data_IF_375180929277
#
_entry.id   IF_375180929277
#
_cell.length_a   1.000
_cell.length_b   1.000
_cell.length_c   1.000
_cell.angle_alpha   90.00
_cell.angle_beta   90.00
_cell.angle_gamma   90.00
#
_symmetry.space_group_name_H-M   'P 1'
#
loop_
_entity.id
_entity.type
_entity.pdbx_description
1 polymer ?
#
# COMPACT_ATOMS: atom_id res chain seq x y z
N UNK A 1 -10.44 71.71 -32.62
CA UNK A 1 -11.35 70.58 -32.37
C UNK A 1 -10.63 69.80 -31.86
N UNK A 2 -10.80 69.42 -29.96
CA UNK A 2 -9.97 68.42 -29.13
C UNK A 2 -11.05 67.21 -28.81
N UNK A 3 -10.45 66.24 -29.08
CA UNK A 3 -11.39 64.85 -28.98
C UNK A 3 -11.68 64.68 -26.96
N UNK A 4 -12.17 64.03 -26.88
CA UNK A 4 -12.63 64.02 -25.50
C UNK A 4 -12.93 62.52 -25.44
N UNK A 5 -11.86 61.71 -24.72
CA UNK A 5 -11.88 60.00 -24.80
C UNK A 5 -12.60 59.60 -23.30
N UNK A 6 -13.72 59.04 -23.30
CA UNK A 6 -14.25 58.44 -21.84
C UNK A 6 -13.87 57.03 -22.23
N UNK A 7 -12.70 56.44 -21.12
CA UNK A 7 -12.35 55.34 -20.56
C UNK A 7 -12.83 54.10 -19.53
N UNK A 8 -14.12 53.46 -20.07
CA UNK A 8 -14.85 53.17 -18.65
C UNK A 8 -13.78 51.98 -17.99
N UNK A 9 -13.56 52.13 -17.12
CA UNK A 9 -12.64 51.01 -16.30
C UNK A 9 -13.83 49.94 -15.93
N UNK A 10 -13.55 48.41 -16.40
CA UNK A 10 -13.85 47.36 -15.89
C UNK A 10 -12.86 46.56 -15.33
N UNK A 11 -13.74 46.86 -14.16
CA UNK A 11 -12.79 45.52 -12.56
C UNK A 11 -13.54 44.47 -13.20
N UNK A 12 -13.01 43.47 -14.14
CA UNK A 12 -13.58 42.08 -13.48
C UNK A 12 -12.55 41.02 -12.75
N UNK A 13 -13.20 40.83 -11.94
CA UNK A 13 -12.65 39.76 -10.70
C UNK A 13 -12.38 38.56 -11.35
N UNK A 14 -10.90 38.63 -10.79
CA UNK A 14 -9.87 37.18 -11.45
C UNK A 14 -11.00 35.65 -10.55
N UNK A 15 -11.03 34.77 -11.56
CA UNK A 15 -11.68 33.40 -10.47
C UNK A 15 -10.83 33.03 -9.53
N UNK A 16 -10.33 33.20 -8.57
CA UNK A 16 -9.56 32.40 -6.96
C UNK A 16 -10.29 31.04 -7.62
N UNK A 17 -9.52 29.91 -7.70
CA UNK A 17 -9.83 28.36 -7.54
C UNK A 17 -9.16 27.63 -8.91
N UNK A 18 -8.17 27.99 -9.00
CA UNK A 18 -7.81 26.71 -9.84
C UNK A 18 -7.37 25.54 -8.34
N UNK A 19 -8.34 24.51 -9.07
CA UNK A 19 -8.03 23.38 -8.24
C UNK A 19 -6.58 22.50 -8.43
N UNK A 20 -5.39 23.22 -7.82
CA UNK A 20 -4.22 21.88 -8.11
C UNK A 20 -4.57 21.21 -7.67
N UNK A 21 -5.29 20.14 -8.43
CA UNK A 21 -4.94 19.00 -8.07
C UNK A 21 -3.41 18.21 -8.14
N UNK A 22 -3.29 17.92 -7.17
CA UNK A 22 -1.51 17.10 -6.89
C UNK A 22 -2.04 15.54 -7.26
N UNK A 23 -0.71 15.35 -7.79
CA UNK A 23 -0.48 13.36 -8.53
C UNK A 23 -1.03 12.75 -7.05
N UNK A 24 -1.87 11.75 -7.66
CA UNK A 24 -2.02 11.11 -6.90
C UNK A 24 -0.87 10.13 -5.71
N UNK A 25 -0.93 9.87 -4.55
CA UNK A 25 0.31 8.81 -4.17
C UNK A 25 0.24 8.04 -3.87
N UNK A 26 0.81 6.77 -4.86
CA UNK A 26 -0.27 5.50 -4.64
C UNK A 26 0.48 5.12 -3.54
N UNK A 27 2.30 4.82 -3.78
CA UNK A 27 3.06 4.21 -2.92
C UNK A 27 3.76 5.22 -1.78
N UNK A 28 3.85 4.76 -0.60
CA UNK A 28 4.83 5.88 0.35
C UNK A 28 5.45 4.48 1.20
N UNK A 29 7.05 4.79 0.74
CA UNK A 29 8.10 4.00 1.58
C UNK A 29 8.91 4.62 2.33
N UNK A 30 8.84 4.54 3.93
CA UNK A 30 9.68 5.13 4.79
C UNK A 30 11.59 4.19 4.87
N UNK A 31 12.20 5.00 5.00
CA UNK A 31 13.45 4.44 5.71
C UNK A 31 13.24 4.34 6.80
N UNK A 32 13.75 2.84 7.33
CA UNK A 32 13.87 2.16 8.37
C UNK A 32 14.13 2.70 9.81
N UNK A 33 15.29 3.65 9.15
CA UNK A 33 16.36 4.29 10.43
C UNK A 33 16.58 5.40 10.47
N UNK A 34 15.85 6.15 9.66
CA UNK A 34 16.01 7.68 8.60
C UNK A 34 14.84 8.17 8.44
N UNK A 35 14.07 8.90 9.72
CA UNK A 35 12.64 9.32 9.21
C UNK A 35 12.42 10.67 7.97
N UNK A 36 14.09 10.96 7.60
CA UNK A 36 14.06 12.27 6.82
C UNK A 36 14.37 11.33 5.69
N UNK A 37 14.06 10.45 5.15
CA UNK A 37 14.23 9.52 4.06
C UNK A 37 12.89 8.60 3.65
N UNK A 38 12.12 9.71 2.49
CA UNK A 38 11.05 9.00 2.27
C UNK A 38 11.23 8.54 0.81
N UNK A 39 10.06 7.70 0.44
CA UNK A 39 9.93 7.33 -0.95
C UNK A 39 8.35 7.51 -1.27
N UNK A 40 8.31 8.29 -2.66
CA UNK A 40 6.86 8.51 -2.70
C UNK A 40 6.36 8.04 -4.27
N UNK A 41 6.01 6.73 -4.53
CA UNK A 41 5.47 6.76 -5.95
C UNK A 41 3.96 7.46 -6.45
N UNK A 42 4.02 8.24 -7.99
CA UNK A 42 2.94 9.06 -8.13
C UNK A 42 2.34 7.18 -8.94
N UNK A 43 1.58 7.84 -9.94
CA UNK A 43 1.14 6.85 -11.01
C UNK A 43 1.98 6.79 -12.23
N UNK A 44 3.10 7.77 -12.46
CA UNK A 44 3.89 7.98 -13.26
C UNK A 44 5.97 8.20 -12.89
N UNK A 45 5.77 7.98 -11.62
CA UNK A 45 7.06 8.59 -11.11
C UNK A 45 7.42 8.35 -9.83
N UNK A 46 9.01 7.53 -9.39
CA UNK A 46 9.29 7.66 -8.36
C UNK A 46 9.51 8.72 -7.68
N UNK A 47 9.84 9.41 -6.32
CA UNK A 47 10.61 10.59 -6.05
C UNK A 47 10.72 10.14 -4.84
N UNK A 48 12.25 10.86 -4.21
CA UNK A 48 12.80 10.69 -3.05
C UNK A 48 12.85 12.02 -2.59
N UNK A 49 12.87 12.27 -0.61
CA UNK A 49 13.49 13.36 0.12
C UNK A 49 14.58 12.62 0.84
N UNK A 50 14.92 13.44 1.41
CA UNK A 50 16.37 13.14 2.40
C UNK A 50 16.16 14.29 3.63
N UNK A 51 15.07 14.70 3.62
CA UNK A 51 15.12 16.24 4.58
C UNK A 51 13.47 15.95 4.85
N UNK A 52 12.93 15.09 4.78
CA UNK A 52 11.78 15.05 5.52
C UNK A 52 10.50 15.61 4.95
N UNK A 53 10.61 15.50 3.36
CA UNK A 53 9.74 16.12 2.52
C UNK A 53 9.90 17.58 2.45
N UNK A 54 11.12 18.10 2.43
CA UNK A 54 11.36 19.39 2.08
C UNK A 54 11.62 19.81 0.72
N UNK A 55 12.40 18.79 0.14
CA UNK A 55 12.62 18.80 -1.50
C UNK A 55 12.82 17.38 -1.20
N UNK A 56 12.86 17.16 -3.22
CA UNK A 56 12.43 15.77 -3.95
C UNK A 56 13.04 16.05 -5.11
N UNK A 57 13.54 14.54 -5.26
CA UNK A 57 14.32 14.30 -6.16
C UNK A 57 13.49 12.85 -6.88
N UNK A 58 13.37 13.11 -8.36
CA UNK A 58 13.07 11.87 -9.36
C UNK A 58 13.67 10.84 -9.73
N UNK A 59 13.62 9.65 -8.88
CA UNK A 59 14.06 8.35 -9.15
C UNK A 59 13.90 7.44 -10.47
N UNK A 60 12.87 8.09 -11.33
CA UNK A 60 12.17 7.28 -12.32
C UNK A 60 13.51 7.26 -13.84
N UNK A 61 14.55 7.60 -13.13
CA UNK A 61 15.56 8.08 -14.86
C UNK A 61 16.17 6.56 -15.02
N UNK A 62 16.23 5.49 -16.01
CA UNK A 62 16.74 4.42 -16.33
C UNK A 62 15.92 3.13 -16.72
N UNK A 63 14.37 3.50 -16.01
CA UNK A 63 13.34 2.46 -15.91
C UNK A 63 12.79 2.26 -17.04
N UNK A 64 12.26 1.52 -18.24
CA UNK A 64 11.70 1.46 -18.78
C UNK A 64 10.38 1.43 -19.20
N UNK A 65 9.65 1.14 -17.62
CA UNK A 65 8.60 0.97 -16.90
C UNK A 65 8.26 1.98 -15.85
N UNK A 66 7.71 3.13 -15.68
CA UNK A 66 8.00 3.95 -14.47
C UNK A 66 6.56 3.80 -13.72
N UNK A 67 5.81 3.16 -14.26
CA UNK A 67 4.34 2.61 -13.23
C UNK A 67 4.56 1.85 -12.36
N UNK A 68 5.17 2.30 -11.40
CA UNK A 68 5.63 1.55 -9.98
C UNK A 68 4.02 1.54 -9.04
N UNK A 69 3.80 0.71 -8.35
CA UNK A 69 2.29 -0.35 -8.06
C UNK A 69 2.98 -0.44 -6.77
N UNK A 70 4.37 -0.88 -6.49
CA UNK A 70 4.77 -1.15 -4.77
C UNK A 70 6.34 -0.91 -5.29
N UNK A 71 6.12 -0.98 -3.83
CA UNK A 71 8.11 -0.12 -3.31
C UNK A 71 8.19 -1.34 -2.05
N UNK A 72 9.33 -1.75 -1.81
CA UNK A 72 10.07 -1.93 -0.63
C UNK A 72 11.40 -1.59 -0.11
N UNK A 73 11.43 -0.73 1.16
CA UNK A 73 12.91 -0.44 1.17
C UNK A 73 13.48 -1.94 2.12
N UNK A 74 14.98 -2.41 1.48
CA UNK A 74 15.25 -3.73 2.78
C UNK A 74 15.85 -2.70 3.84
N UNK A 75 14.71 -3.90 5.35
CA UNK A 75 14.74 -3.42 6.61
C UNK A 75 16.38 -3.57 7.22
N UNK A 76 17.06 -4.46 6.99
CA UNK A 76 18.33 -4.41 6.64
C UNK A 76 19.69 -2.97 6.55
N UNK A 77 19.76 -3.40 4.95
CA UNK A 77 20.11 -2.57 4.27
C UNK A 77 19.73 -1.62 3.40
N UNK A 78 18.88 -0.35 4.11
CA UNK A 78 17.92 0.46 3.57
C UNK A 78 18.61 1.44 2.27
N UNK A 79 19.55 1.36 1.55
CA UNK A 79 20.14 1.80 0.56
C UNK A 79 19.92 0.77 -0.53
N UNK A 80 19.43 -0.45 -0.37
CA UNK A 80 18.43 -1.52 -0.80
C UNK A 80 17.09 -1.24 -0.96
N UNK A 81 16.73 -0.64 -2.32
CA UNK A 81 15.04 -0.62 -2.33
C UNK A 81 14.85 -1.17 -3.80
N UNK A 82 13.56 -1.79 -3.78
CA UNK A 82 12.77 -2.79 -4.81
C UNK A 82 11.53 -2.23 -5.58
N UNK A 83 10.97 -1.82 -6.22
CA UNK A 83 10.05 -1.28 -7.21
C UNK A 83 9.70 -2.24 -7.92
N UNK A 84 7.94 -2.80 -7.85
CA UNK A 84 7.29 -3.26 -8.54
C UNK A 84 6.37 -2.55 -9.39
N UNK A 85 6.75 -3.43 -10.49
CA UNK A 85 5.92 -2.66 -11.89
C UNK A 85 4.90 -3.00 -12.47
N UNK A 86 3.99 -2.53 -13.22
CA UNK A 86 3.41 -2.58 -14.65
C UNK A 86 4.56 -3.42 -16.29
N UNK A 87 4.79 -4.59 -16.17
CA UNK A 87 5.49 -4.58 -17.39
C UNK A 87 7.03 -5.01 -17.75
N UNK A 88 7.48 -4.87 -16.11
CA UNK A 88 8.53 -5.51 -16.15
C UNK A 88 8.73 -6.06 -14.63
N UNK A 89 8.14 -6.91 -14.32
CA UNK A 89 8.27 -7.11 -12.69
C UNK A 89 8.88 -6.29 -11.40
N UNK A 90 10.11 -6.94 -11.40
CA UNK A 90 10.77 -6.33 -10.18
C UNK A 90 11.84 -5.35 -10.97
N UNK A 91 12.01 -4.32 -10.28
CA UNK A 91 13.53 -3.47 -10.56
C UNK A 91 13.91 -3.70 -8.88
N UNK A 92 15.40 -3.48 -8.70
CA UNK A 92 16.39 -3.27 -7.60
C UNK A 92 17.28 -2.32 -8.08
N UNK A 93 17.65 -1.68 -6.93
CA UNK A 93 18.79 -0.28 -6.62
C UNK A 93 19.37 -0.93 -5.33
N UNK A 94 20.86 -0.17 -5.20
CA UNK A 94 21.25 -0.42 -4.30
C UNK A 94 21.99 0.69 -3.66
N UNK A 95 21.51 1.87 -4.32
CA UNK A 95 22.44 3.19 -3.91
C UNK A 95 20.87 4.07 -3.88
N UNK A 96 19.65 3.54 -2.97
CA UNK A 96 18.54 4.01 -2.92
C UNK A 96 17.91 4.49 -4.13
N UNK A 97 17.83 4.25 -5.16
CA UNK A 97 17.07 4.55 -6.48
C UNK A 97 17.81 5.09 -7.38
N UNK A 98 19.14 5.36 -7.18
CA UNK A 98 19.84 6.27 -8.37
C UNK A 98 19.85 6.07 -9.45
N UNK A 99 20.17 4.33 -9.46
CA UNK A 99 20.21 3.15 -10.71
C UNK A 99 19.49 2.07 -10.05
N UNK A 100 18.59 1.85 -11.07
CA UNK A 100 18.10 0.37 -10.94
C UNK A 100 18.67 -0.45 -12.04
N UNK A 101 18.27 -2.05 -11.08
CA UNK A 101 18.44 -2.63 -12.65
C UNK A 101 17.10 -4.16 -12.59
N UNK A 102 16.70 -4.50 -13.92
CA UNK A 102 15.44 -5.34 -13.55
C UNK A 102 15.90 -6.46 -13.25
N UNK A 103 14.99 -6.94 -12.81
CA UNK A 103 15.45 -8.42 -11.52
C UNK A 103 14.12 -9.47 -11.72
N UNK A 104 14.25 -10.44 -12.96
CA UNK A 104 13.81 -10.93 -13.61
C UNK A 104 13.97 -12.86 -13.58
N UNK A 105 15.34 -12.76 -13.34
CA UNK A 105 15.52 -14.23 -13.09
C UNK A 105 14.40 -15.43 -12.46
N UNK A 106 14.56 -16.13 -12.89
CA UNK A 106 13.29 -17.36 -12.75
C UNK A 106 11.69 -16.93 -12.85
N UNK A 107 11.34 -16.10 -13.16
CA UNK A 107 10.34 -15.47 -13.63
C UNK A 107 9.35 -15.54 -14.84
N UNK A 108 8.61 -16.36 -15.00
CA UNK A 108 7.77 -16.36 -16.09
C UNK A 108 7.40 -15.31 -16.82
N UNK A 109 7.19 -14.92 -18.38
CA UNK A 109 7.39 -13.84 -19.58
C UNK A 109 5.55 -13.35 -18.81
N UNK A 110 4.68 -13.84 -18.31
CA UNK A 110 2.85 -13.94 -18.11
C UNK A 110 3.65 -12.91 -16.63
N UNK A 111 4.09 -13.56 -15.76
CA UNK A 111 4.39 -12.37 -14.45
C UNK A 111 5.22 -11.49 -14.80
N UNK A 112 6.18 -11.24 -15.70
CA UNK A 112 6.68 -10.56 -16.28
C UNK A 112 5.86 -9.02 -16.88
N UNK A 113 5.36 -9.43 -17.37
CA UNK A 113 4.31 -9.05 -18.26
C UNK A 113 2.95 -8.19 -17.18
N UNK A 114 2.83 -8.77 -15.95
CA UNK A 114 1.69 -8.44 -15.04
C UNK A 114 2.11 -7.29 -14.39
N UNK A 115 1.43 -6.82 -13.20
CA UNK A 115 1.80 -6.41 -12.48
C UNK A 115 2.28 -7.01 -11.23
N UNK A 116 3.77 -6.85 -10.34
CA UNK A 116 3.11 -7.20 -8.65
C UNK A 116 2.98 -5.71 -7.82
N UNK A 117 2.44 -6.52 -7.00
CA UNK A 117 1.58 -5.81 -6.11
C UNK A 117 1.84 -5.86 -4.57
N UNK A 118 2.80 -6.60 -4.43
CA UNK A 118 3.03 -6.09 -2.67
C UNK A 118 4.50 -7.08 -2.55
N UNK A 119 5.33 -6.42 -1.69
CA UNK A 119 7.00 -6.62 -1.15
C UNK A 119 6.47 -7.51 0.17
N UNK A 120 6.65 -8.45 0.72
CA UNK A 120 7.32 -9.06 1.66
C UNK A 120 8.52 -9.24 2.15
N UNK A 121 9.00 -9.04 2.90
CA UNK A 121 9.89 -9.82 3.45
C UNK A 121 10.26 -10.40 5.09
N UNK A 122 10.73 -11.34 4.99
CA UNK A 122 10.78 -12.31 5.97
C UNK A 122 11.48 -11.41 7.33
N UNK A 123 11.26 -11.28 8.25
CA UNK A 123 11.71 -10.64 9.38
C UNK A 123 12.95 -10.88 9.92
N UNK A 124 13.64 -12.11 9.90
CA UNK A 124 14.81 -12.59 9.98
C UNK A 124 16.16 -12.79 9.33
N UNK A 125 15.24 -12.44 7.45
CA UNK A 125 16.23 -12.30 6.78
C UNK A 125 15.87 -11.70 5.70
N UNK A 126 16.46 -10.77 5.16
CA UNK A 126 16.39 -9.70 4.13
C UNK A 126 16.42 -9.68 2.69
N UNK A 127 17.37 -11.58 2.70
CA UNK A 127 17.43 -11.80 1.42
C UNK A 127 16.49 -12.84 0.90
N UNK A 128 15.47 -13.12 1.90
CA UNK A 128 14.53 -13.89 1.79
C UNK A 128 13.10 -13.15 1.65
N UNK A 129 12.26 -12.79 0.48
CA UNK A 129 11.28 -11.91 -0.15
C UNK A 129 10.27 -13.01 -0.67
N UNK A 130 9.14 -12.24 -0.14
CA UNK A 130 7.76 -12.43 -0.74
C UNK A 130 7.24 -11.57 -1.64
N UNK A 131 6.31 -12.32 -3.29
CA UNK A 131 6.20 -11.06 -3.88
C UNK A 131 4.85 -11.48 -4.31
N UNK A 132 3.50 -10.65 -4.28
CA UNK A 132 2.51 -10.85 -4.57
C UNK A 132 2.29 -10.35 -6.21
N UNK A 133 1.95 -10.72 -6.95
CA UNK A 133 1.82 -10.51 -8.72
C UNK A 133 0.52 -11.20 -9.48
N UNK A 134 -0.11 -10.43 -9.93
CA UNK A 134 -1.52 -10.34 -10.80
C UNK A 134 -1.45 -12.26 -11.08
N UNK A 135 -0.31 -12.48 -11.60
CA UNK A 135 -0.15 -13.93 -11.57
C UNK A 135 0.49 -15.07 -10.94
N UNK A 136 0.33 -14.68 -9.40
CA UNK A 136 0.76 -15.74 -8.12
C UNK A 136 1.73 -14.98 -7.09
N UNK A 137 1.95 -15.74 -6.31
CA UNK A 137 3.35 -15.60 -6.24
C UNK A 137 4.59 -16.38 -5.78
N UNK A 138 5.73 -15.22 -5.94
CA UNK A 138 6.87 -15.92 -6.43
C UNK A 138 7.86 -15.60 -5.11
N UNK A 139 8.86 -16.14 -4.84
CA UNK A 139 9.83 -15.39 -3.30
C UNK A 139 11.48 -16.07 -3.96
N UNK A 140 11.91 -15.12 -3.54
CA UNK A 140 13.56 -15.34 -3.68
C UNK A 140 14.17 -15.68 -2.26
N UNK A 141 15.21 -16.32 -2.01
CA UNK A 141 15.80 -16.03 -1.48
C UNK A 141 17.40 -15.58 -1.26
N UNK A 142 17.63 -14.86 -2.23
CA UNK A 142 18.79 -14.14 -2.18
C UNK A 142 18.94 -12.43 -3.06
N UNK A 143 17.68 -12.46 -2.00
CA UNK A 143 17.34 -10.87 -2.04
C UNK A 143 16.90 -10.28 -3.41
N UNK A 144 16.68 -11.30 -4.39
CA UNK A 144 15.99 -10.88 -5.40
C UNK A 144 16.54 -11.14 -7.18
N UNK A 145 17.84 -11.97 -6.93
CA UNK A 145 18.58 -12.12 -7.61
C UNK A 145 17.88 -13.28 -8.88
N UNK A 146 17.18 -13.95 -7.94
CA UNK A 146 16.05 -14.67 -8.66
C UNK A 146 15.31 -15.55 -8.08
N UNK A 147 14.14 -15.76 -8.32
CA UNK A 147 12.97 -15.97 -8.18
C UNK A 147 12.49 -17.28 -8.53
N UNK A 148 11.71 -17.83 -7.37
CA UNK A 148 10.83 -18.83 -7.23
C UNK A 148 9.50 -19.12 -7.25
N UNK A 149 8.21 -19.33 -8.22
CA UNK A 149 6.98 -19.39 -8.45
C UNK A 149 6.55 -20.36 -7.06
N UNK A 150 5.55 -19.54 -6.81
CA UNK A 150 4.59 -20.24 -5.03
C UNK A 150 3.66 -20.24 -5.11
N UNK A 151 2.81 -21.56 -6.15
CA UNK A 151 1.52 -21.70 -6.34
C UNK A 151 1.07 -22.98 -6.33
N UNK A 152 1.60 -23.66 -5.98
CA UNK A 152 0.98 -25.20 -5.17
C UNK A 152 -0.22 -25.09 -4.25
N UNK A 153 -1.47 -25.75 -4.59
CA UNK A 153 -2.84 -25.93 -3.85
C UNK A 153 -3.77 -24.38 -4.12
N UNK A 154 -3.13 -23.50 -5.23
CA UNK A 154 -3.47 -22.42 -5.79
C UNK A 154 -4.11 -22.37 -6.70
N UNK A 155 -5.60 -23.43 -6.48
CA UNK A 155 -6.24 -24.04 -7.93
C UNK A 155 -7.24 -23.30 -8.31
N UNK A 156 -7.38 -22.27 -7.88
CA UNK A 156 -8.85 -21.64 -8.54
C UNK A 156 -8.85 -20.01 -7.98
N UNK A 157 -7.29 -19.69 -8.18
CA UNK A 157 -6.78 -18.21 -8.18
C UNK A 157 -6.93 -17.55 -9.46
N UNK A 158 -7.34 -16.06 -9.51
CA UNK A 158 -7.36 -15.37 -10.57
C UNK A 158 -6.34 -14.36 -10.61
N UNK A 159 -6.36 -13.74 -9.49
CA UNK A 159 -5.12 -12.71 -9.00
C UNK A 159 -4.41 -12.63 -7.87
N UNK A 160 -3.46 -12.42 -7.28
CA UNK A 160 -3.11 -12.67 -6.13
C UNK A 160 -2.60 -10.83 -5.70
N UNK A 161 -2.84 -9.89 -5.18
CA UNK A 161 -3.34 -8.80 -4.83
C UNK A 161 -2.26 -8.35 -3.41
N UNK A 162 -2.41 -8.96 -2.24
CA UNK A 162 -1.71 -8.80 -1.20
C UNK A 162 -1.16 -10.12 -0.48
N UNK A 163 -0.39 -9.90 0.15
CA UNK A 163 0.74 -10.78 1.12
C UNK A 163 0.36 -10.54 2.45
N UNK A 164 -0.01 -11.31 3.55
CA UNK A 164 0.31 -10.91 4.89
C UNK A 164 1.08 -12.15 5.46
N UNK A 165 2.50 -11.74 6.16
CA UNK A 165 3.15 -12.52 7.00
C UNK A 165 2.85 -12.85 8.44
N UNK A 166 2.87 -13.77 9.00
CA UNK A 166 3.19 -13.94 10.37
C UNK A 166 4.41 -13.34 11.18
N UNK A 167 5.20 -11.85 11.94
CA UNK A 167 5.87 -11.28 11.87
C UNK A 167 6.76 -12.39 13.16
N UNK A 168 6.13 -13.50 13.94
CA UNK A 168 6.79 -14.34 14.59
C UNK A 168 7.06 -15.78 13.84
N UNK A 169 6.45 -16.13 13.39
CA UNK A 169 6.46 -17.31 12.22
C UNK A 169 6.30 -17.03 10.90
N UNK A 170 7.28 -16.96 10.33
CA UNK A 170 7.86 -16.69 8.87
C UNK A 170 7.01 -17.83 8.19
N UNK A 171 7.09 -19.02 8.73
CA UNK A 171 6.89 -20.03 7.50
C UNK A 171 4.92 -19.57 7.12
N UNK A 172 4.26 -18.91 8.09
CA UNK A 172 2.82 -18.69 7.93
C UNK A 172 3.12 -17.86 7.35
N UNK A 173 2.10 -17.48 5.95
CA UNK A 173 1.79 -16.63 5.41
C UNK A 173 -0.20 -16.47 4.67
N UNK A 174 -1.03 -15.71 4.65
CA UNK A 174 -1.63 -15.46 3.86
C UNK A 174 -2.01 -14.61 2.70
N UNK A 175 -2.20 -15.33 1.42
CA UNK A 175 -2.33 -14.27 0.44
C UNK A 175 -3.54 -14.04 -0.02
N UNK A 176 -3.88 -12.63 0.01
CA UNK A 176 -5.59 -12.07 -0.56
C UNK A 176 -5.68 -11.71 -1.73
N UNK A 177 -6.39 -12.80 -2.33
CA UNK A 177 -6.98 -13.00 -3.69
C UNK A 177 -8.38 -12.05 -4.28
N UNK A 178 -8.33 -11.97 -5.69
CA UNK A 178 -9.41 -11.90 -6.17
C UNK A 178 -10.41 -13.04 -5.91
N UNK A 179 -10.42 -14.29 -5.64
CA UNK A 179 -11.64 -15.04 -5.10
C UNK A 179 -11.48 -15.55 -3.17
N UNK A 180 -10.54 -14.74 -2.45
CA UNK A 180 -10.73 -15.23 -0.96
C UNK A 180 -9.44 -14.91 -0.67
N UNK A 181 -8.99 -15.51 0.68
CA UNK A 181 -7.76 -15.63 1.24
C UNK A 181 -7.60 -17.29 1.24
N UNK A 182 -6.09 -17.34 0.99
CA UNK A 182 -5.24 -18.79 1.13
C UNK A 182 -4.48 -18.53 2.19
N UNK A 183 -3.89 -19.90 2.82
CA UNK A 183 -3.46 -19.68 3.93
C UNK A 183 -1.93 -20.75 3.28
N UNK A 184 -0.33 -20.96 4.33
CA UNK A 184 0.28 -21.37 4.06
C UNK A 184 0.67 -21.80 5.33
N UNK A 185 1.59 -22.90 5.60
CA UNK A 185 1.86 -22.70 7.31
C UNK A 185 3.81 -23.15 6.76
N UNK A 186 4.19 -23.42 5.92
CA UNK A 186 5.24 -24.12 4.76
C UNK A 186 6.06 -23.23 4.12
N UNK A 187 5.90 -21.78 4.19
CA UNK A 187 6.87 -20.96 3.39
C UNK A 187 6.49 -20.78 1.80
N UNK A 188 5.09 -21.03 1.71
CA UNK A 188 4.17 -21.08 0.49
C UNK A 188 4.47 -22.13 0.03
N UNK A 189 4.85 -23.08 0.46
CA UNK A 189 5.04 -24.87 0.00
C UNK A 189 3.91 -25.60 -0.65
N UNK A 190 2.67 -25.24 0.23
CA UNK A 190 1.69 -25.71 0.02
C UNK A 190 0.55 -24.66 0.09
N UNK A 191 -0.30 -24.06 -0.32
CA UNK A 191 -1.43 -23.02 0.43
C UNK A 191 -2.89 -24.06 -0.34
N UNK A 192 -3.32 -23.51 1.13
CA UNK A 192 -4.98 -24.15 1.43
C UNK A 192 -6.06 -22.74 1.61
N UNK A 193 -6.92 -22.92 1.11
CA UNK A 193 -8.63 -21.72 0.86
C UNK A 193 -9.09 -22.01 2.59
N UNK A 194 -9.04 -20.66 2.89
CA UNK A 194 -9.34 -20.13 4.02
C UNK A 194 -10.49 -19.07 4.27
N UNK A 195 -12.17 -19.57 3.22
CA UNK A 195 -12.48 -18.80 2.81
C UNK A 195 -13.77 -18.78 3.82
N UNK A 196 -14.07 -19.68 5.10
CA UNK A 196 -15.29 -19.63 5.81
C UNK A 196 -15.50 -18.27 6.58
N UNK A 197 -16.90 -17.86 5.78
CA UNK A 197 -17.31 -16.86 6.74
C UNK A 197 -16.71 -15.08 6.06
N UNK A 198 -15.77 -15.85 4.86
CA UNK A 198 -15.39 -14.64 4.29
C UNK A 198 -15.91 -14.23 2.79
N UNK A 199 -16.15 -15.10 2.27
CA UNK A 199 -16.92 -15.06 0.76
C UNK A 199 -18.64 -15.43 1.22
N UNK A 200 -19.79 -14.71 1.05
CA UNK A 200 -21.23 -14.98 1.40
C UNK A 200 -21.44 -15.86 0.00
N UNK A 201 -23.17 -16.59 0.41
CA UNK A 201 -22.86 -17.90 -0.32
C UNK A 201 -23.70 -17.28 -1.85
N UNK A 202 -23.88 -16.11 -2.13
CA UNK A 202 -24.16 -14.90 -2.85
C UNK A 202 -23.38 -14.82 -3.81
N UNK A 203 -22.09 -14.57 -3.21
CA UNK A 203 -20.83 -14.06 -3.98
C UNK A 203 -20.34 -15.09 -4.79
N UNK A 204 -20.71 -16.61 -4.08
CA UNK A 204 -19.59 -17.35 -5.31
C UNK A 204 -20.70 -18.01 -5.95
N UNK A 205 -21.99 -17.30 -6.35
CA UNK A 205 -22.82 -17.99 -7.82
C UNK A 205 -22.79 -16.64 -8.58
N UNK A 206 -22.46 -15.22 -7.71
CA UNK A 206 -22.33 -14.35 -8.74
C UNK A 206 -21.00 -14.40 -9.34
N UNK A 207 -20.50 -14.10 -10.61
CA UNK A 207 -19.24 -13.72 -10.96
C UNK A 207 -18.25 -12.90 -10.87
N UNK A 208 -18.61 -12.14 -9.65
CA UNK A 208 -18.20 -11.08 -8.62
C UNK A 208 -16.74 -11.28 -7.87
N UNK A 209 -15.57 -11.11 -8.32
CA UNK A 209 -14.61 -11.07 -7.35
C UNK A 209 -14.82 -10.68 -6.08
N UNK A 210 -14.59 -11.30 -4.99
CA UNK A 210 -14.62 -10.66 -3.43
C UNK A 210 -13.38 -9.60 -3.38
N UNK A 211 -12.17 -9.95 -4.27
CA UNK A 211 -10.91 -8.96 -4.28
C UNK A 211 -10.39 -8.41 -2.95
N UNK A 212 -9.60 -9.20 -1.87
CA UNK A 212 -8.93 -8.90 -0.78
C UNK A 212 -7.97 -7.76 -1.18
N UNK A 213 -8.33 -6.72 -0.76
CA UNK A 213 -7.38 -5.21 -0.83
C UNK A 213 -5.83 -5.67 -0.10
N UNK A 214 -6.22 -6.20 1.14
CA UNK A 214 -5.14 -6.38 2.13
C UNK A 214 -5.86 -7.42 3.06
N UNK A 215 -4.53 -8.17 3.91
CA UNK A 215 -4.39 -8.63 4.33
C UNK A 215 -3.47 -8.79 5.47
N UNK A 216 -3.56 -8.91 6.81
CA UNK A 216 -2.59 -8.24 8.35
C UNK A 216 -2.89 -9.37 9.27
N UNK A 217 -1.77 -10.30 9.68
CA UNK A 217 -1.77 -10.68 10.73
C UNK A 217 -1.49 -9.98 12.10
N UNK A 218 -2.11 -9.89 13.01
CA UNK A 218 -1.74 -9.21 14.43
C UNK A 218 -0.68 -9.47 15.27
N UNK A 219 0.64 -8.68 14.95
CA UNK A 219 1.70 -8.77 15.18
C UNK A 219 1.60 -9.23 17.00
N UNK A 220 0.37 -8.96 18.19
CA UNK A 220 0.46 -9.14 19.59
C UNK A 220 -0.52 -10.74 19.55
N UNK A 221 -1.45 -11.03 18.45
CA UNK A 221 -1.88 -12.18 18.71
C UNK A 221 -1.75 -12.85 17.03
N UNK A 222 -1.15 -14.07 17.05
CA UNK A 222 -0.94 -14.59 15.64
C UNK A 222 -1.98 -15.37 14.49
N UNK A 223 -2.57 -15.36 16.04
CA UNK A 223 -4.12 -16.56 14.95
C UNK A 223 -5.43 -14.84 15.30
N UNK A 224 -4.82 -13.89 15.14
CA UNK A 224 -5.90 -13.12 14.67
C UNK A 224 -5.58 -12.24 13.41
N UNK A 225 -6.27 -12.23 12.51
CA UNK A 225 -5.90 -11.97 11.09
C UNK A 225 -7.01 -11.26 10.61
N UNK A 226 -6.77 -10.01 9.99
CA UNK A 226 -7.84 -9.09 9.34
C UNK A 226 -7.55 -9.28 8.05
N UNK A 227 -8.91 -8.94 7.28
CA UNK A 227 -8.84 -8.90 5.78
C UNK A 227 -9.76 -7.66 5.18
N UNK A 228 -9.19 -6.93 4.78
CA UNK A 228 -10.21 -6.31 3.81
C UNK A 228 -10.73 -6.44 2.29
N UNK A 229 -11.44 -6.41 1.89
CA UNK A 229 -12.50 -7.09 0.66
C UNK A 229 -12.89 -5.46 0.02
N UNK A 230 -13.60 -5.56 -1.02
CA UNK A 230 -14.14 -4.40 -2.06
C UNK A 230 -15.72 -4.60 -1.10
N UNK A 231 -16.09 -4.96 -0.29
CA UNK A 231 -17.58 -5.35 -0.15
C UNK A 231 -17.49 -5.70 1.71
N UNK A 232 -16.24 -5.45 2.36
CA UNK A 232 -16.01 -5.05 3.60
C UNK A 232 -14.76 -5.55 4.36
N UNK A 233 -14.83 -5.33 5.51
CA UNK A 233 -13.39 -5.68 6.77
C UNK A 233 -14.29 -6.81 6.96
N UNK A 234 -13.10 -8.22 7.39
CA UNK A 234 -13.27 -9.10 7.98
C UNK A 234 -12.39 -9.61 8.98
N UNK A 235 -12.58 -10.31 10.16
CA UNK A 235 -11.69 -10.87 11.32
C UNK A 235 -11.56 -12.11 11.67
N UNK A 236 -10.04 -12.79 11.73
CA UNK A 236 -10.73 -14.59 12.37
C UNK A 236 -9.47 -14.35 13.87
N UNK A 237 -9.92 -15.10 14.55
CA UNK A 237 -9.29 -15.53 15.99
C UNK A 237 -9.10 -16.52 15.76
N UNK A 238 -8.88 -17.79 14.72
CA UNK A 238 -9.02 -19.06 15.00
C UNK A 238 -7.75 -19.19 13.63
N UNK A 239 -6.87 -17.96 13.45
CA UNK A 239 -5.94 -18.79 12.36
C UNK A 239 -6.59 -18.92 10.95
N UNK A 240 -7.63 -18.24 10.31
CA UNK A 240 -8.47 -18.35 9.25
C UNK A 240 -9.45 -19.32 8.91
N UNK A 241 -9.86 -19.76 10.27
CA UNK A 241 -11.16 -21.32 10.01
C UNK A 241 -12.14 -20.78 9.78
N UNK A 242 -12.61 -19.70 10.49
CA UNK A 242 -13.46 -18.94 10.68
C UNK A 242 -13.12 -17.11 10.45
N UNK A 243 -14.01 -16.35 9.42
CA UNK A 243 -13.98 -14.94 9.45
C UNK A 243 -15.43 -14.47 10.06
N UNK A 244 -15.41 -13.20 10.35
CA UNK A 244 -16.44 -12.47 10.92
C UNK A 244 -16.43 -11.06 10.72
N UNK A 245 -17.37 -10.33 9.56
CA UNK A 245 -17.49 -9.31 9.45
C UNK A 245 -17.64 -8.45 10.61
N UNK A 246 -16.61 -7.41 10.61
CA UNK A 246 -16.77 -6.52 11.31
C UNK A 246 -16.62 -5.10 10.37
N UNK A 247 -16.71 -3.85 11.03
CA UNK A 247 -16.38 -2.30 10.70
C UNK A 247 -17.54 -2.03 9.90
N UNK A 248 -19.09 -2.59 10.61
CA UNK A 248 -20.51 -2.82 9.58
C UNK A 248 -21.14 -1.15 9.67
N UNK A 249 -20.16 -0.61 10.74
CA UNK A 249 -20.51 0.83 10.91
C UNK A 249 -19.97 1.71 9.83
N UNK A 250 -18.63 1.77 9.45
CA UNK A 250 -18.60 2.32 8.56
C UNK A 250 -19.47 3.02 7.02
N UNK A 251 -19.18 3.59 6.64
CA UNK A 251 -20.23 3.94 5.92
C UNK A 251 -19.78 3.56 3.96
N UNK A 252 -18.58 3.70 4.37
CA UNK A 252 -18.05 3.75 2.70
C UNK A 252 -17.12 2.24 3.48
N UNK A 253 -17.19 0.92 2.60
CA UNK A 253 -16.47 -0.04 2.74
C UNK A 253 -15.22 -0.60 1.32
N UNK A 254 -14.96 0.53 0.88
CA UNK A 254 -13.92 1.09 -0.33
C UNK A 254 -12.99 0.59 0.64
N UNK A 255 -12.12 0.18 1.24
CA UNK A 255 -11.05 0.22 2.09
C UNK A 255 -9.63 -0.05 1.54
N UNK A 256 -8.93 0.85 0.83
CA UNK A 256 -7.67 0.65 -0.04
C UNK A 256 -6.52 0.75 1.29
N UNK A 257 -6.28 0.98 1.94
CA UNK A 257 -5.13 0.82 2.93
C UNK A 257 -5.61 0.27 4.50
N UNK A 258 -4.85 -0.36 5.16
CA UNK A 258 -5.25 -1.05 6.23
C UNK A 258 -3.33 -1.04 7.61
N UNK A 259 -3.37 -0.51 8.97
CA UNK A 259 -2.57 -0.51 9.71
C UNK A 259 -2.67 -1.24 10.66
N UNK A 260 -2.11 -2.34 11.25
CA UNK A 260 -2.37 -2.38 12.65
C UNK A 260 -1.18 -1.62 13.57
N UNK A 261 -1.30 -1.43 14.39
CA UNK A 261 -0.73 -0.26 14.97
C UNK A 261 0.72 -1.07 15.93
N UNK A 262 1.48 -1.10 15.44
CA UNK A 262 2.89 -2.13 15.55
C UNK A 262 3.17 -1.70 17.08
N UNK A 263 2.37 -0.57 18.36
CA UNK A 263 2.83 -0.37 19.30
C UNK A 263 1.51 -1.03 20.30
N UNK A 264 0.46 -0.74 19.75
CA UNK A 264 -0.82 -0.91 20.62
C UNK A 264 -1.88 -2.02 20.28
N UNK A 265 -1.75 -3.19 20.75
CA UNK A 265 -3.17 -4.20 20.84
C UNK A 265 -3.99 -3.64 20.16
N UNK A 266 -4.90 -4.09 19.19
CA UNK A 266 -6.25 -3.53 18.92
C UNK A 266 -6.36 -2.50 18.26
N UNK A 267 -5.71 -1.79 17.99
CA UNK A 267 -5.87 0.08 17.28
C UNK A 267 -5.24 -0.71 16.00
N UNK A 268 -5.81 -0.14 15.13
CA UNK A 268 -6.21 -0.29 13.31
C UNK A 268 -6.67 0.71 13.19
N UNK A 269 -6.04 1.28 11.94
CA UNK A 269 -6.42 2.39 11.34
C UNK A 269 -6.76 1.82 9.68
N UNK A 270 -7.38 2.44 8.99
CA UNK A 270 -7.80 2.19 7.74
C UNK A 270 -7.97 3.85 6.68
N UNK A 271 -7.59 3.39 5.43
CA UNK A 271 -7.57 4.89 4.30
C UNK A 271 -9.08 4.21 3.33
N UNK A 272 -9.73 4.92 3.25
CA UNK A 272 -10.44 5.01 2.39
C UNK A 272 -11.23 6.15 1.96
N UNK A 273 -12.18 6.24 0.77
CA UNK A 273 -12.78 7.37 -0.07
C UNK A 273 -13.35 8.31 1.51
N UNK A 274 -13.73 7.82 2.47
CA UNK A 274 -14.05 9.07 3.81
C UNK A 274 -13.03 9.55 4.25
N UNK A 275 -11.74 9.03 4.21
CA UNK A 275 -10.68 9.55 5.24
C UNK A 275 -10.03 8.15 6.13
N UNK A 276 -9.27 8.93 7.08
CA UNK A 276 -8.45 7.91 7.76
C UNK A 276 -9.61 7.70 8.99
N UNK A 277 -9.37 6.01 9.16
CA UNK A 277 -10.59 5.83 10.47
C UNK A 277 -9.59 5.18 11.63
N UNK A 278 -10.17 4.98 12.42
CA UNK A 278 -8.95 4.18 14.04
C UNK A 278 -10.37 3.51 14.77
N UNK A 279 -9.87 2.43 14.54
CA UNK A 279 -10.64 1.55 16.00
C UNK A 279 -9.56 1.36 17.22
N UNK A 280 -10.13 1.50 18.02
CA UNK A 280 -9.05 1.17 19.28
C UNK A 280 -9.22 -0.23 20.02
N UNK A 281 -10.43 -1.37 19.53
CA UNK A 281 -10.82 -2.48 20.13
C UNK A 281 -11.18 -3.19 19.22
N UNK A 282 -10.15 -3.54 18.04
CA UNK A 282 -9.66 -4.64 17.22
C UNK A 282 -11.10 -4.69 16.03
N UNK A 283 -11.55 -3.56 15.97
CA UNK A 283 -12.49 -3.05 14.23
C UNK A 283 -13.86 -3.25 15.09
N UNK A 284 -14.35 -3.37 16.35
CA UNK A 284 -15.47 -2.96 17.02
C UNK A 284 -15.88 -1.63 16.81
N UNK A 285 -15.54 -1.07 16.98
CA UNK A 285 -16.06 0.36 16.99
C UNK A 285 -15.40 1.42 16.34
N UNK A 286 -15.76 2.25 15.29
CA UNK A 286 -14.56 3.08 14.87
C UNK A 286 -15.11 4.80 14.71
N UNK A 287 -14.00 5.50 15.25
CA UNK A 287 -13.75 7.01 14.96
C UNK A 287 -13.02 7.59 13.47
N UNK A 288 -13.53 8.85 13.20
CA UNK A 288 -12.46 9.39 12.30
C UNK A 288 -11.43 10.39 12.13
N UNK A 289 -11.00 10.28 11.99
CA UNK A 289 -9.16 10.97 12.08
C UNK A 289 -8.98 11.92 10.54
N UNK A 290 -9.59 12.91 10.37
CA UNK A 290 -9.66 13.78 9.11
C UNK A 290 -9.47 14.96 9.59
N UNK A 291 -9.03 15.72 10.38
CA UNK A 291 -8.97 17.26 10.33
C UNK A 291 -7.13 16.95 10.29
N UNK A 292 -7.36 18.43 8.92
CA UNK A 292 -6.36 18.99 8.22
C UNK A 292 -6.14 18.34 7.12
N UNK A 293 -7.08 17.61 6.31
CA UNK A 293 -6.78 16.99 5.26
C UNK A 293 -7.79 17.40 4.27
N UNK A 294 -7.04 17.88 3.28
CA UNK A 294 -8.25 18.57 2.19
C UNK A 294 -8.86 17.33 1.10
N UNK A 295 -8.88 16.65 1.19
CA UNK A 295 -9.23 15.68 0.18
C UNK A 295 -9.47 14.29 1.67
N UNK A 296 -10.49 13.43 1.28
CA UNK A 296 -11.02 12.03 1.68
C UNK A 296 -10.33 10.94 1.06
N UNK A 297 -10.07 10.94 -0.07
CA UNK A 297 -9.47 10.06 -0.61
C UNK A 297 -8.49 9.82 -0.78
N UNK A 298 -8.00 8.43 0.52
CA UNK A 298 -6.98 8.03 1.23
C UNK A 298 -6.01 7.13 0.27
N UNK A 299 -5.36 6.82 -0.56
CA UNK A 299 -5.10 5.76 -1.19
C UNK A 299 -3.91 5.15 -0.44
N UNK A 300 -3.19 5.50 0.28
CA UNK A 300 -1.59 5.20 1.15
C UNK A 300 -1.59 5.54 2.56
N UNK A 301 -1.67 4.65 3.39
CA UNK A 301 -1.37 5.29 4.83
C UNK A 301 -0.05 3.82 5.45
N UNK A 302 0.36 5.09 5.93
CA UNK A 302 2.31 4.66 6.22
C UNK A 302 2.17 5.10 8.25
N UNK A 303 2.57 4.19 8.72
CA UNK A 303 2.91 4.24 9.98
C UNK A 303 4.53 4.61 10.07
N UNK A 304 5.59 5.49 10.51
CA UNK A 304 6.72 5.68 10.68
C UNK A 304 7.22 4.90 11.38
N UNK A 305 8.52 3.45 11.20
CA UNK A 305 8.76 2.51 11.59
C UNK A 305 9.89 2.99 12.51
N UNK A 306 10.69 4.44 12.89
CA UNK A 306 10.81 5.06 13.56
C UNK A 306 10.64 5.85 14.95
N UNK A 307 8.86 6.14 14.68
CA UNK A 307 8.25 6.90 15.53
C UNK A 307 6.46 6.40 15.31
N UNK A 308 5.96 5.79 16.13
CA UNK A 308 4.63 5.13 16.27
C UNK A 308 3.58 6.04 16.44
N UNK A 309 4.03 7.36 16.54
CA UNK A 309 3.09 8.52 16.80
C UNK A 309 3.00 9.14 14.99
N UNK A 310 4.15 8.48 14.15
CA UNK A 310 4.27 9.74 13.08
C UNK A 310 3.58 8.70 11.81
N UNK A 311 2.35 9.31 11.05
CA UNK A 311 2.02 9.04 9.97
C UNK A 311 1.77 9.88 8.93
N UNK A 312 2.23 8.94 7.85
CA UNK A 312 2.07 9.53 6.58
C UNK A 312 0.76 8.67 5.60
N UNK A 313 0.02 9.95 4.98
CA UNK A 313 -1.49 9.35 4.15
C UNK A 313 -1.20 10.11 2.83
N UNK A 314 -1.29 9.43 2.09
CA UNK A 314 -1.30 9.76 0.40
C UNK A 314 -2.21 9.46 0.01
N UNK A 315 -2.76 10.98 -0.74
CA UNK A 315 -4.61 11.65 -1.42
C UNK A 315 -4.48 10.73 -2.97
N UNK A 316 -5.58 10.87 -3.28
CA UNK A 316 -5.52 10.68 -4.78
C UNK A 316 -6.08 12.17 -4.95
N UNK A 317 -5.11 13.03 -5.19
CA UNK A 317 -5.38 14.53 -5.82
C UNK A 317 -5.10 15.74 -4.82
N UNK A 318 -4.45 15.77 -3.46
CA UNK A 318 -4.18 16.52 -2.94
C UNK A 318 -2.80 16.08 -2.53
N UNK A 319 -1.92 15.32 -3.00
CA UNK A 319 -0.68 15.18 -2.41
C UNK A 319 -0.53 13.91 -0.86
N UNK A 320 1.11 14.08 -0.68
CA UNK A 320 1.43 13.57 0.72
C UNK A 320 0.62 14.72 1.59
N UNK A 321 0.39 13.90 3.34
CA UNK A 321 0.02 14.26 4.48
C UNK A 321 1.23 14.00 5.27
N UNK A 322 1.55 14.03 6.93
CA UNK A 322 1.72 14.14 7.78
C UNK A 322 1.01 14.14 8.98
N UNK A 323 0.99 12.98 9.77
CA UNK A 323 1.20 13.53 11.31
C UNK A 323 2.34 13.22 12.15
N UNK A 324 1.95 13.94 13.49
CA UNK A 324 2.79 13.42 14.50
C UNK A 324 2.53 13.30 15.57
N UNK A 325 0.74 12.97 15.18
CA UNK A 325 0.18 12.64 17.00
C UNK A 325 -0.91 11.91 16.19
N UNK A 326 -0.47 10.15 15.49
CA UNK A 326 -1.71 8.93 15.75
C UNK A 326 -2.80 9.35 14.82
N UNK A 327 -2.73 10.63 13.86
CA UNK A 327 -3.96 10.68 12.62
C UNK A 327 -4.46 11.86 13.32
N UNK A 328 -4.59 12.28 14.52
CA UNK A 328 -5.35 13.18 14.83
C UNK A 328 -5.69 14.58 14.45
N UNK A 329 -4.04 15.07 13.72
CA UNK A 329 -4.54 15.74 12.90
C UNK A 329 -3.43 15.90 12.03
N UNK A 330 -3.24 16.37 10.75
CA UNK A 330 -2.56 15.95 9.41
C UNK A 330 -2.27 17.62 8.76
N UNK A 331 -0.84 18.02 8.34
CA UNK A 331 -0.28 18.74 7.40
C UNK A 331 -0.03 18.11 6.30
N UNK A 332 -0.09 19.06 5.37
CA UNK A 332 0.45 18.76 3.92
C UNK A 332 1.60 18.67 3.71
N UNK A 333 2.70 18.34 3.21
CA UNK A 333 3.74 17.92 2.60
C UNK A 333 4.11 17.95 1.49
N UNK A 334 4.93 19.73 1.49
CA UNK A 334 5.19 19.93 0.07
C UNK A 334 5.69 19.27 -0.86
N UNK A 335 4.89 18.61 -1.64
CA UNK A 335 5.55 17.89 -3.02
C UNK A 335 5.37 18.53 -4.31
N UNK A 336 7.06 19.24 -4.69
CA UNK A 336 6.97 19.32 -6.02
C UNK A 336 7.08 18.91 -6.91
N UNK A 337 5.85 17.88 -7.51
CA UNK A 337 5.64 16.70 -8.16
C UNK A 337 5.18 17.91 -9.30
N UNK A 338 4.97 18.85 -9.94
CA UNK A 338 4.56 19.39 -10.70
C UNK A 338 5.70 19.09 -12.06
N UNK A 339 5.05 18.10 -13.36
CA UNK A 339 5.40 18.08 -14.40
C UNK A 339 6.33 18.65 -15.05
N UNK A 340 7.86 18.02 -15.26
CA UNK A 340 8.53 18.72 -15.91
C UNK A 340 8.22 17.48 -17.11
#
# INVERSE_FOLDING_TARGET
MKRLAFLLLLLLGLPLFGCNRGDPIVVIQLNPKNPDIIYVATNDYIYKTRDGGQTWTNLSKGMSHSRVIAMAVDPAYPATVYAGTKGDAVYKSHDGGQRWASMRSGLDDATISSVVNHFVFDPTDSTHIYIATTMGVSETKDGGEHWVKKMEGMKEVLMVVTLGMDPTRPAILYAGTSGGVYKTIDEAGHWEKVNNGLVSPDIIKSSRALSVTSVQVDPFEPETVYASTLTGLYKTTDGGRSWVRIGQSLQDQMLFSMILDRTKKGVIYLGGREGVHRSEDGGATWGTLNTGLATLNIRSLVQSPTDPAVFYAGTNGSGLYRSNNRGENWESVPTALSSQ
#
